data_IF_557732171017
#
_entry.id   IF_557732171017
#
_cell.length_a   1.000
_cell.length_b   1.000
_cell.length_c   1.000
_cell.angle_alpha   90.00
_cell.angle_beta   90.00
_cell.angle_gamma   90.00
#
_symmetry.space_group_name_H-M   'P 1'
#
loop_
_entity.id
_entity.type
_entity.pdbx_description
1 polymer ?
#
# COMPACT_ATOMS: atom_id res chain seq x y z
N UNK A 1 -10.43 13.36 -10.53
CA UNK A 1 -10.84 12.22 -9.74
C UNK A 1 -10.21 12.12 -8.95
N UNK A 2 -10.44 10.80 -7.72
CA UNK A 2 -10.36 11.03 -6.54
C UNK A 2 -9.70 9.76 -6.44
N UNK A 3 -8.80 8.82 -6.34
CA UNK A 3 -7.98 7.97 -5.98
C UNK A 3 -7.80 7.34 -4.47
N UNK A 4 -8.64 5.85 -4.30
CA UNK A 4 -8.20 5.07 -3.39
C UNK A 4 -7.44 3.75 -3.43
N UNK A 5 -6.52 3.87 -3.31
CA UNK A 5 -5.60 2.62 -3.32
C UNK A 5 -5.69 1.79 -1.74
N UNK A 6 -5.93 0.42 -2.28
CA UNK A 6 -5.92 -0.61 -0.62
C UNK A 6 -4.52 -1.35 -1.12
N UNK A 7 -3.85 -1.91 -0.28
CA UNK A 7 -2.61 -2.35 -0.88
C UNK A 7 -2.38 -3.67 0.73
N UNK A 8 -2.85 -4.89 0.08
CA UNK A 8 -2.56 -5.71 1.46
C UNK A 8 -1.39 -6.55 1.56
N UNK A 9 -0.65 -6.52 2.43
CA UNK A 9 0.75 -6.84 2.11
C UNK A 9 0.58 -8.49 2.82
N UNK A 10 0.79 -9.32 1.97
CA UNK A 10 1.16 -10.96 2.41
C UNK A 10 2.62 -11.00 3.72
N UNK A 11 3.08 -12.77 3.89
CA UNK A 11 3.07 -12.93 4.97
C UNK A 11 5.25 -12.34 5.18
N UNK A 12 5.39 -12.18 3.57
CA UNK A 12 6.85 -12.18 3.14
C UNK A 12 7.30 -11.10 3.56
N UNK A 13 8.55 -11.24 4.61
CA UNK A 13 8.93 -10.00 5.29
C UNK A 13 9.85 -8.71 4.43
N UNK A 14 10.39 -9.46 3.27
CA UNK A 14 11.20 -8.74 2.77
C UNK A 14 10.56 -7.64 1.47
N UNK A 15 9.22 -8.42 1.06
CA UNK A 15 8.10 -7.78 0.63
C UNK A 15 7.55 -6.71 1.34
N UNK A 16 7.07 -7.24 2.51
CA UNK A 16 6.69 -5.85 3.28
C UNK A 16 7.81 -4.49 3.47
N UNK A 17 8.72 -4.99 3.68
CA UNK A 17 10.32 -3.89 3.65
C UNK A 17 9.59 -3.14 2.67
N UNK A 18 9.71 -3.81 1.47
CA UNK A 18 9.84 -3.04 0.12
C UNK A 18 8.55 -1.86 -0.29
N UNK A 19 7.06 -2.66 0.60
CA UNK A 19 5.86 -2.11 0.60
C UNK A 19 6.52 -0.28 1.12
N UNK A 20 7.25 -0.59 2.31
CA UNK A 20 7.00 0.66 3.06
C UNK A 20 8.41 1.47 2.43
N UNK A 21 9.33 1.01 1.74
CA UNK A 21 10.19 2.02 0.86
C UNK A 21 9.38 2.46 -0.60
N UNK A 22 8.56 1.68 -1.47
CA UNK A 22 7.53 2.31 -2.04
C UNK A 22 6.99 3.29 -1.70
N UNK A 23 6.36 3.53 -0.28
CA UNK A 23 5.64 4.23 0.28
C UNK A 23 5.84 5.01 0.75
N UNK A 24 7.32 5.03 0.92
CA UNK A 24 7.89 6.55 1.15
C UNK A 24 9.05 7.46 0.12
N UNK A 25 9.35 6.20 -0.98
CA UNK A 25 9.36 6.95 -2.32
C UNK A 25 8.17 7.75 -3.13
N UNK A 26 7.07 7.45 -2.65
CA UNK A 26 5.93 7.65 -3.09
C UNK A 26 5.47 9.24 -2.28
N UNK A 27 5.88 9.40 -1.19
CA UNK A 27 5.02 9.76 -0.25
C UNK A 27 4.72 11.15 -0.15
N UNK A 28 5.18 11.84 -1.28
CA UNK A 28 4.72 13.43 -1.74
C UNK A 28 3.20 13.49 -2.03
N UNK A 29 2.90 12.29 -2.92
CA UNK A 29 1.75 12.07 -3.75
C UNK A 29 0.50 11.35 -2.97
N UNK A 30 1.23 11.22 -1.19
CA UNK A 30 0.09 10.50 -0.72
C UNK A 30 -0.59 11.61 0.19
N UNK A 31 -1.69 11.54 0.51
CA UNK A 31 -2.74 12.55 1.00
C UNK A 31 -2.66 12.13 2.65
N UNK A 32 -3.14 10.83 2.57
CA UNK A 32 -3.50 10.29 3.40
C UNK A 32 -3.27 8.95 4.21
N UNK A 33 -2.55 7.99 4.62
CA UNK A 33 -2.12 6.89 4.96
C UNK A 33 -2.95 6.47 5.90
N UNK A 34 -3.46 5.27 6.50
CA UNK A 34 -3.83 4.42 7.24
C UNK A 34 -3.79 3.53 7.16
N UNK A 35 -2.98 2.27 8.21
CA UNK A 35 -2.50 0.87 8.25
C UNK A 35 -3.47 0.04 9.18
N UNK A 36 -3.84 -0.98 9.08
CA UNK A 36 -4.43 -1.94 9.27
C UNK A 36 -3.99 -3.13 9.80
N UNK A 37 -4.09 -3.83 10.47
CA UNK A 37 -3.29 -4.80 11.30
C UNK A 37 -4.08 -6.11 11.04
N UNK A 38 -3.70 -7.50 10.70
CA UNK A 38 -4.45 -8.31 11.15
C UNK A 38 -4.16 -8.80 12.20
N UNK A 39 -5.45 -9.45 13.01
CA UNK A 39 -5.33 -9.68 14.50
C UNK A 39 -5.08 -11.39 14.74
N UNK A 40 -3.67 -11.63 14.87
CA UNK A 40 -3.32 -13.14 14.56
C UNK A 40 -3.29 -14.03 16.34
N UNK A 41 -3.78 -13.41 17.57
CA UNK A 41 -3.89 -13.78 18.82
C UNK A 41 -3.12 -13.14 19.40
N UNK A 42 -2.74 -12.87 20.77
CA UNK A 42 -3.03 -12.39 21.93
C UNK A 42 -1.30 -12.83 22.03
N UNK A 43 -0.43 -11.40 21.86
CA UNK A 43 1.11 -10.97 22.18
C UNK A 43 1.69 -11.30 20.61
N UNK A 44 1.26 -11.80 19.57
CA UNK A 44 1.49 -11.95 18.92
C UNK A 44 1.34 -11.15 17.31
N UNK A 45 2.49 -10.36 16.16
CA UNK A 45 2.42 -9.75 15.89
C UNK A 45 2.24 -10.44 14.00
N UNK A 46 1.87 -9.90 13.30
CA UNK A 46 1.88 -10.47 11.73
C UNK A 46 2.70 -9.22 11.10
N UNK A 47 3.24 -9.62 9.47
CA UNK A 47 3.52 -8.68 8.63
C UNK A 47 2.74 -8.19 7.62
N UNK A 48 1.63 -9.06 7.96
CA UNK A 48 -0.11 -8.78 7.23
C UNK A 48 -0.40 -7.68 7.55
N UNK A 49 -1.44 -7.22 6.69
CA UNK A 49 -1.84 -6.18 7.12
C UNK A 49 -2.78 -5.05 5.49
N UNK A 50 -3.27 -4.46 6.11
CA UNK A 50 -4.11 -3.93 4.84
C UNK A 50 -3.86 -2.28 5.00
N UNK A 51 -3.05 -1.76 3.78
CA UNK A 51 -3.12 -0.44 3.98
C UNK A 51 -3.94 0.23 3.05
N UNK A 52 -4.31 1.45 3.54
CA UNK A 52 -5.10 2.43 2.57
C UNK A 52 -4.54 3.59 2.32
N UNK A 53 -4.54 4.04 0.76
CA UNK A 53 -4.01 5.70 0.45
C UNK A 53 -5.03 6.25 0.28
N UNK A 54 -5.12 7.64 0.48
CA UNK A 54 -5.84 8.71 -0.53
C UNK A 54 -4.31 9.19 -1.25
N UNK A 55 -4.29 9.75 -2.29
CA UNK A 55 -3.52 10.42 -3.33
C UNK A 55 -3.90 12.07 -3.49
N UNK A 56 -2.85 12.82 -3.44
CA UNK A 56 -3.15 14.37 -4.13
C UNK A 56 -3.72 14.12 -5.41
N UNK A 57 -4.40 15.13 -5.81
CA UNK A 57 -5.38 15.19 -7.16
C UNK A 57 -4.66 15.40 -8.40
N UNK A 58 -4.34 15.26 -9.39
CA UNK A 58 -3.39 15.16 -10.59
C UNK A 58 -2.10 14.62 -10.57
N UNK A 59 -2.15 13.04 -10.06
CA UNK A 59 -0.84 12.73 -9.84
C UNK A 59 -1.24 11.14 -10.59
N UNK A 60 -2.06 10.93 -11.42
CA UNK A 60 -2.28 10.34 -12.13
C UNK A 60 -1.21 9.06 -12.36
N UNK A 61 -0.12 9.80 -13.33
CA UNK A 61 0.97 8.91 -13.86
C UNK A 61 1.81 8.36 -12.57
N UNK A 62 2.03 9.06 -11.40
CA UNK A 62 2.69 8.28 -10.18
C UNK A 62 1.89 7.11 -9.53
N UNK A 63 0.74 7.64 -9.36
CA UNK A 63 -0.66 6.64 -8.90
C UNK A 63 0.12 5.16 -9.85
N UNK A 64 0.20 4.89 -10.89
CA UNK A 64 0.37 4.47 -11.68
C UNK A 64 1.59 3.79 -12.20
N UNK A 65 2.65 4.45 -11.79
CA UNK A 65 3.96 3.91 -11.24
C UNK A 65 3.78 3.43 -10.44
N UNK A 66 3.42 3.73 -8.86
CA UNK A 66 3.36 3.31 -7.40
C UNK A 66 2.68 1.76 -8.14
N UNK A 67 1.77 1.73 -8.25
CA UNK A 67 0.92 0.56 -8.41
C UNK A 67 1.60 -0.52 -9.26
N UNK A 68 1.91 -0.01 -10.57
CA UNK A 68 2.76 -1.22 -11.30
C UNK A 68 3.88 -1.62 -9.71
N UNK A 69 5.04 -0.89 -9.73
CA UNK A 69 5.70 -1.39 -8.73
C UNK A 69 5.36 -2.07 -7.53
N UNK A 70 4.24 -1.73 -6.97
CA UNK A 70 3.70 -2.92 -6.01
C UNK A 70 3.23 -4.05 -6.51
N UNK A 71 2.39 -4.05 -8.02
CA UNK A 71 2.29 -4.92 -8.52
C UNK A 71 3.23 -6.47 -8.59
N UNK A 72 4.70 -5.91 -8.31
CA UNK A 72 5.74 -6.70 -8.93
C UNK A 72 6.08 -7.83 -7.69
N UNK A 73 5.31 -7.35 -6.41
CA UNK A 73 5.64 -8.08 -5.37
C UNK A 73 4.52 -8.90 -5.07
N UNK A 74 5.24 -10.20 -5.08
CA UNK A 74 4.21 -11.67 -5.32
C UNK A 74 2.73 -11.56 -4.34
N UNK A 75 3.58 -11.75 -2.92
CA UNK A 75 2.39 -11.35 -1.86
C UNK A 75 1.53 -10.29 -1.69
N UNK A 76 1.58 -9.59 -2.60
CA UNK A 76 1.23 -8.07 -2.43
C UNK A 76 -0.27 -8.14 -3.61
N UNK A 77 -1.16 -7.57 -3.17
CA UNK A 77 -2.10 -7.20 -3.66
C UNK A 77 -2.87 -5.99 -3.83
N UNK A 78 -2.92 -5.17 -4.97
CA UNK A 78 -3.48 -3.79 -5.11
C UNK A 78 -4.45 -3.80 -5.61
N UNK A 79 -5.15 -3.13 -5.11
CA UNK A 79 -7.08 -2.81 -5.32
C UNK A 79 -6.63 -1.44 -5.92
N UNK A 80 -7.92 -0.35 -6.45
CA UNK A 80 -8.19 1.15 -6.89
C UNK A 80 -9.89 0.99 -6.45
N UNK A 81 -10.31 2.13 -5.72
CA UNK A 81 -11.55 2.65 -6.17
C UNK A 81 -11.31 4.05 -6.57
N UNK A 82 -11.99 4.33 -7.62
CA UNK A 82 -11.63 5.71 -8.61
C UNK A 82 -13.20 6.31 -8.18
N UNK A 83 -12.93 7.80 -7.67
CA UNK A 83 -14.67 8.41 -7.85
C UNK A 83 -14.38 9.52 -8.64
#
# INVERSE_FOLDING_TARGET
MRYIMGIQVGDREHEAVKVQELLTKHGCNIKTRLGLHEAVGEGQCSSRGLIILEFIANREEEIKQMEKELSELESVVVRQMVF
#
